data_IF_028336777596
#
_entry.id   IF_028336777596
#
_cell.length_a   1.000
_cell.length_b   1.000
_cell.length_c   1.000
_cell.angle_alpha   90.00
_cell.angle_beta   90.00
_cell.angle_gamma   90.00
#
_symmetry.space_group_name_H-M   'P 1'
#
loop_
_entity.id
_entity.type
_entity.pdbx_description
1 polymer ?
#
# COMPACT_ATOMS: atom_id res chain seq x y z
N UNK A 1 -5.70 -5.10 15.37
CA UNK A 1 -4.67 -4.34 15.33
C UNK A 1 -3.51 -4.58 13.47
N UNK A 2 -3.43 -3.51 13.01
CA UNK A 2 -2.43 -3.75 12.40
C UNK A 2 -1.40 -4.11 12.48
N UNK A 3 -1.43 -5.12 11.76
CA UNK A 3 -0.27 -6.33 11.92
C UNK A 3 0.73 -6.70 10.47
N UNK A 4 0.29 -6.47 9.13
CA UNK A 4 1.34 -6.36 7.81
C UNK A 4 0.79 -5.26 7.27
N UNK A 5 2.61 -4.99 6.31
CA UNK A 5 2.20 -4.21 5.00
C UNK A 5 1.07 -5.39 4.23
N UNK A 6 -0.17 -5.01 3.47
CA UNK A 6 -1.11 -6.23 2.76
C UNK A 6 -0.28 -5.50 1.23
N UNK A 7 -0.79 -4.11 1.05
CA UNK A 7 -0.09 -4.16 -0.69
C UNK A 7 0.06 -2.61 -0.79
N UNK A 8 0.99 -2.71 -2.10
CA UNK A 8 1.19 -1.59 -2.86
C UNK A 8 0.69 -1.42 -3.82
N UNK A 9 -0.14 -0.06 -3.89
CA UNK A 9 -0.72 0.66 -5.45
C UNK A 9 0.31 1.19 -6.24
N UNK A 10 -0.20 0.59 -7.37
CA UNK A 10 0.97 1.30 -8.18
C UNK A 10 -0.06 1.82 -9.77
N UNK A 11 -0.26 2.97 -9.71
CA UNK A 11 -1.48 3.65 -10.70
C UNK A 11 -0.55 3.40 -12.08
N UNK A 12 -1.37 3.26 -13.07
CA UNK A 12 -0.89 3.02 -14.37
C UNK A 12 -1.97 3.13 -15.22
N UNK A 13 -1.53 3.86 -16.64
CA UNK A 13 -2.52 4.37 -17.59
C UNK A 13 -2.72 2.82 -18.42
N UNK A 14 -1.60 2.11 -18.93
CA UNK A 14 -1.96 1.00 -19.70
C UNK A 14 -1.00 -0.47 -18.95
N UNK A 15 -2.15 -0.77 -18.30
CA UNK A 15 -2.12 -2.43 -17.89
C UNK A 15 -1.58 -3.32 -18.26
N UNK A 16 -1.57 -3.76 -19.37
CA UNK A 16 -0.80 -4.47 -20.48
C UNK A 16 0.67 -4.13 -20.43
N UNK A 17 0.83 -3.43 -20.51
CA UNK A 17 2.64 -2.61 -21.10
C UNK A 17 2.63 -2.47 -19.34
N UNK A 18 2.58 -2.09 -18.49
CA UNK A 18 2.73 -1.76 -17.05
C UNK A 18 3.28 -3.36 -16.77
N UNK A 19 2.51 -4.33 -16.84
CA UNK A 19 2.44 -5.93 -16.70
C UNK A 19 3.87 -6.50 -17.31
N UNK A 20 4.10 -6.06 -18.45
CA UNK A 20 5.17 -6.80 -19.22
C UNK A 20 6.34 -6.40 -18.74
N UNK A 21 6.78 -4.89 -18.13
CA UNK A 21 7.48 -3.80 -17.59
C UNK A 21 8.20 -5.33 -16.31
N UNK A 22 6.77 -4.67 -15.39
CA UNK A 22 7.62 -5.36 -14.10
C UNK A 22 7.43 -6.57 -14.02
N UNK A 23 6.76 -7.18 -15.21
CA UNK A 23 7.25 -9.03 -14.78
C UNK A 23 8.70 -9.65 -15.29
N UNK A 24 9.41 -8.36 -16.30
CA UNK A 24 11.06 -8.45 -16.32
C UNK A 24 11.79 -8.33 -15.33
N UNK A 25 11.18 -7.34 -14.81
CA UNK A 25 12.14 -6.16 -13.40
C UNK A 25 11.32 -7.73 -12.21
N UNK A 26 10.34 -8.07 -12.19
CA UNK A 26 10.73 -9.24 -11.02
C UNK A 26 10.55 -10.19 -11.32
N UNK A 27 11.21 -10.83 -12.49
CA UNK A 27 11.56 -12.14 -12.93
C UNK A 27 10.12 -13.24 -12.47
N UNK A 28 9.28 -12.89 -12.48
CA UNK A 28 7.90 -13.69 -12.25
C UNK A 28 6.40 -12.97 -13.21
N UNK A 29 5.82 -13.74 -13.71
CA UNK A 29 4.37 -13.39 -13.87
C UNK A 29 3.26 -12.42 -12.73
N UNK A 30 2.57 -12.06 -12.74
CA UNK A 30 1.38 -11.53 -12.40
C UNK A 30 0.14 -12.91 -11.75
N UNK A 31 0.04 -12.82 -10.94
CA UNK A 31 -0.72 -14.14 -10.44
C UNK A 31 -2.05 -14.22 -10.45
N UNK A 32 -2.62 -12.43 -10.48
CA UNK A 32 -3.54 -12.10 -10.58
C UNK A 32 -4.03 -10.77 -11.59
N UNK A 33 -5.24 -11.15 -12.72
CA UNK A 33 -5.57 -10.25 -13.38
C UNK A 33 -6.79 -9.61 -13.20
N UNK A 34 -7.52 -8.98 -12.84
CA UNK A 34 -9.11 -8.85 -12.58
C UNK A 34 -9.48 -7.64 -12.44
N UNK A 35 -10.58 -7.69 -12.15
CA UNK A 35 -11.61 -5.80 -12.25
C UNK A 35 -12.09 -5.32 -11.00
N UNK A 36 -12.74 -4.74 -10.51
CA UNK A 36 -13.17 -3.90 -9.18
C UNK A 36 -14.36 -2.91 -10.19
N UNK A 37 -15.90 -4.14 -10.33
CA UNK A 37 -16.15 -3.49 -11.54
C UNK A 37 -17.08 -2.17 -10.92
N UNK A 38 -17.34 -1.99 -9.73
CA UNK A 38 -17.97 -0.73 -8.65
C UNK A 38 -17.07 0.27 -9.09
N UNK A 39 -16.01 0.02 -8.60
CA UNK A 39 -14.43 0.99 -8.59
C UNK A 39 -14.73 1.86 -9.82
N UNK A 40 -14.93 0.90 -10.77
CA UNK A 40 -14.34 1.33 -12.73
C UNK A 40 -12.69 0.84 -12.49
N UNK A 41 -12.00 0.12 -12.09
CA UNK A 41 -10.76 -0.12 -11.89
C UNK A 41 -10.35 -1.90 -12.73
N UNK A 42 -9.25 -1.79 -13.30
CA UNK A 42 -8.45 -3.35 -13.61
C UNK A 42 -7.33 -3.09 -12.35
N UNK A 43 -7.40 -4.30 -12.13
CA UNK A 43 -5.61 -4.69 -11.84
C UNK A 43 -4.71 -5.72 -12.43
N UNK A 44 -3.52 -6.09 -11.89
CA UNK A 44 -2.56 -7.11 -12.39
C UNK A 44 -1.83 -6.96 -11.16
N UNK A 45 -1.64 -8.08 -10.44
CA UNK A 45 -1.24 -8.37 -9.27
C UNK A 45 -0.04 -9.69 -9.35
N UNK A 46 1.53 -8.87 -8.89
CA UNK A 46 2.75 -9.73 -8.10
C UNK A 46 2.57 -10.17 -7.26
N UNK A 47 2.11 -11.54 -6.58
CA UNK A 47 2.36 -11.71 -4.97
C UNK A 47 3.69 -12.24 -4.71
N UNK A 48 4.13 -11.81 -3.79
CA UNK A 48 5.41 -11.76 -2.62
C UNK A 48 5.46 -12.78 -1.40
N UNK A 49 6.38 -12.97 -1.09
CA UNK A 49 6.43 -13.73 -0.02
C UNK A 49 6.04 -13.12 1.65
N UNK A 50 6.36 -11.48 1.46
CA UNK A 50 5.97 -11.22 2.86
C UNK A 50 4.40 -9.81 2.25
N UNK A 51 4.44 -9.22 1.08
CA UNK A 51 3.03 -8.79 0.44
C UNK A 51 3.02 -8.44 -1.38
N UNK A 52 2.09 -7.89 -1.66
CA UNK A 52 1.81 -8.10 -2.98
C UNK A 52 1.69 -6.51 -3.84
N UNK A 53 2.16 -6.47 -4.77
CA UNK A 53 2.25 -5.38 -5.22
C UNK A 53 1.38 -5.20 -6.76
N UNK A 54 0.34 -4.48 -6.74
CA UNK A 54 -0.49 -4.05 -7.51
C UNK A 54 -0.39 -2.93 -8.30
N UNK A 55 -0.89 -3.50 -10.02
CA UNK A 55 -0.87 -2.68 -10.49
C UNK A 55 -2.39 -2.30 -10.99
N UNK A 56 -2.52 -1.36 -10.88
CA UNK A 56 -4.23 -0.34 -10.70
C UNK A 56 -4.08 0.56 -11.59
N UNK A 57 -5.17 0.10 -12.96
CA UNK A 57 -5.51 1.14 -14.08
C UNK A 57 -7.15 1.53 -13.91
N UNK A 58 -7.81 2.62 -14.30
CA UNK A 58 -8.74 3.49 -14.80
C UNK A 58 -9.63 1.85 -15.81
N UNK A 59 -10.58 2.02 -15.40
CA UNK A 59 -11.69 1.08 -16.42
C UNK A 59 -12.61 1.52 -16.69
N UNK A 60 -12.99 2.27 -16.81
CA UNK A 60 -14.78 3.15 -16.30
C UNK A 60 -15.11 4.35 -15.74
N UNK A 61 -16.22 4.52 -15.17
CA UNK A 61 -16.29 6.05 -14.28
C UNK A 61 -16.51 5.55 -13.04
N UNK A 62 -16.39 4.48 -12.51
CA UNK A 62 -16.16 4.35 -11.09
C UNK A 62 -15.09 5.59 -10.00
N UNK A 63 -15.39 6.05 -8.58
CA UNK A 63 -14.80 6.25 -7.65
C UNK A 63 -13.02 6.13 -7.92
N UNK A 64 -12.76 4.60 -8.22
CA UNK A 64 -11.57 3.95 -7.81
C UNK A 64 -10.75 4.82 -9.24
N UNK A 65 -11.42 4.42 -10.45
CA UNK A 65 -11.16 5.54 -11.50
C UNK A 65 -10.60 6.28 -11.55
N UNK A 66 -11.82 7.60 -10.91
CA UNK A 66 -11.34 8.76 -10.81
C UNK A 66 -10.06 9.42 -9.78
N UNK A 67 -9.80 8.00 -8.85
CA UNK A 67 -8.85 8.52 -7.77
C UNK A 67 -7.44 7.91 -8.87
N UNK A 68 -7.29 6.83 -9.15
CA UNK A 68 -5.89 6.54 -10.56
C UNK A 68 -5.97 7.73 -11.38
N UNK A 69 -6.83 8.31 -12.27
CA UNK A 69 -6.50 9.30 -13.40
C UNK A 69 -6.28 10.52 -12.97
N UNK A 70 -6.56 11.01 -11.28
CA UNK A 70 -6.31 11.94 -10.74
C UNK A 70 -4.94 11.69 -10.02
N UNK A 71 -4.33 10.68 -10.01
CA UNK A 71 -3.34 10.39 -9.25
C UNK A 71 -2.44 10.72 -10.30
N UNK A 72 -2.55 9.80 -11.61
CA UNK A 72 -1.66 10.43 -12.70
C UNK A 72 -1.86 11.59 -13.23
N UNK A 73 -2.55 12.17 -13.22
CA UNK A 73 -2.26 13.46 -13.39
C UNK A 73 -1.45 14.56 -12.89
N UNK A 74 -1.48 14.49 -11.46
CA UNK A 74 -1.09 15.12 -10.56
C UNK A 74 0.79 14.64 -10.59
N UNK A 75 0.81 13.11 -10.32
CA UNK A 75 2.04 12.98 -10.47
C UNK A 75 2.70 12.08 -11.18
N UNK A 76 1.97 11.34 -11.98
CA UNK A 76 2.43 10.52 -13.39
C UNK A 76 2.31 9.11 -12.64
N UNK A 77 2.32 8.37 -14.28
CA UNK A 77 2.11 6.93 -12.67
C UNK A 77 3.39 6.40 -11.86
N UNK A 78 2.65 6.09 -11.49
CA UNK A 78 3.95 5.12 -10.17
C UNK A 78 3.45 5.01 -8.74
N UNK A 79 4.53 4.75 -7.76
CA UNK A 79 3.68 4.54 -6.91
C UNK A 79 2.79 5.18 -5.96
N UNK A 80 1.62 5.21 -5.96
CA UNK A 80 0.27 5.74 -5.08
C UNK A 80 0.30 5.58 -4.09
N UNK A 81 -0.07 3.71 -3.45
CA UNK A 81 -0.83 3.80 -2.25
C UNK A 81 -0.22 2.61 -1.27
N UNK A 82 -0.07 2.95 -0.15
CA UNK A 82 0.34 1.89 0.93
C UNK A 82 -1.13 1.34 1.87
N UNK A 83 -1.08 0.12 1.82
CA UNK A 83 -2.56 -0.57 2.08
C UNK A 83 -1.29 -1.45 3.80
N UNK A 84 -2.55 -1.22 4.59
CA UNK A 84 -2.17 -1.95 5.48
C UNK A 84 -3.23 -2.89 6.31
N UNK A 85 -2.73 -4.28 6.76
CA UNK A 85 -3.28 -5.23 6.98
C UNK A 85 -3.46 -5.14 8.22
N UNK A 86 -5.49 -5.80 8.37
CA UNK A 86 -5.42 -6.02 9.74
C UNK A 86 -6.42 -7.79 10.06
N UNK A 87 -6.15 -8.32 11.08
CA UNK A 87 -6.82 -9.42 11.10
C UNK A 87 -8.08 -9.14 11.36
N UNK A 88 -8.80 -7.96 12.01
CA UNK A 88 -10.13 -8.06 12.83
C UNK A 88 -10.26 -6.34 12.27
N UNK A 89 -10.67 -5.94 11.45
CA UNK A 89 -10.74 -4.72 11.12
C UNK A 89 -12.24 -3.83 11.88
N UNK A 90 -12.64 -4.69 12.22
CA UNK A 90 -14.01 -4.09 13.36
C UNK A 90 -13.20 -3.56 14.75
N UNK A 91 -12.51 -5.06 15.28
CA UNK A 91 -11.47 -4.66 16.50
C UNK A 91 -10.86 -3.38 16.27
N UNK A 92 -10.09 -3.38 15.18
CA UNK A 92 -8.92 -2.06 15.07
C UNK A 92 -9.96 -1.14 15.23
N UNK A 93 -10.60 -0.57 14.47
CA UNK A 93 -11.72 0.41 13.50
C UNK A 93 -12.18 0.63 15.58
N UNK A 94 -12.54 -0.17 16.48
CA UNK A 94 -12.72 0.59 17.83
C UNK A 94 -12.12 0.47 18.42
N UNK A 95 -10.82 0.23 18.43
CA UNK A 95 -9.53 0.78 19.27
C UNK A 95 -9.13 2.22 18.70
N UNK A 96 -9.25 2.61 17.26
CA UNK A 96 -9.17 3.87 16.69
C UNK A 96 -10.05 4.91 17.15
N UNK A 97 -11.00 4.53 17.14
CA UNK A 97 -12.21 5.08 17.66
C UNK A 97 -11.98 5.53 19.07
N UNK A 98 -11.67 4.65 20.20
CA UNK A 98 -11.43 4.90 21.90
C UNK A 98 -10.10 5.93 21.64
N UNK A 99 -9.45 5.98 20.67
CA UNK A 99 -8.21 7.13 20.86
C UNK A 99 -9.32 8.42 20.33
N UNK A 100 -10.56 9.05 19.92
CA UNK A 100 -11.21 10.26 19.27
C UNK A 100 -11.29 9.81 17.96
N UNK A 101 -10.45 9.29 17.26
CA UNK A 101 -10.25 9.40 16.06
C UNK A 101 -11.89 9.01 15.30
N UNK A 102 -12.34 9.73 14.32
CA UNK A 102 -13.29 9.87 13.55
C UNK A 102 -13.37 9.07 12.20
N UNK A 103 -14.13 7.93 12.05
CA UNK A 103 -14.25 7.21 10.67
C UNK A 103 -15.68 6.73 10.15
N UNK A 104 -15.61 6.91 8.84
CA UNK A 104 -16.24 6.27 7.77
C UNK A 104 -17.10 5.16 8.35
N UNK A 105 -17.35 4.23 7.85
CA UNK A 105 -18.30 2.81 7.84
C UNK A 105 -16.88 2.32 6.86
N UNK A 106 -17.02 0.83 7.63
CA UNK A 106 -16.36 -0.52 6.52
C UNK A 106 -16.91 -0.53 5.27
N UNK A 107 -16.31 -0.37 4.11
CA UNK A 107 -16.92 -0.72 3.16
C UNK A 107 -16.47 -2.04 2.48
N UNK A 108 -17.25 -2.64 1.20
CA UNK A 108 -16.96 -4.14 1.00
C UNK A 108 -16.23 -3.85 0.24
N UNK A 109 -15.39 -4.56 -0.25
CA UNK A 109 -14.68 -5.01 -1.82
C UNK A 109 -14.77 -6.41 -2.18
N UNK A 110 -14.95 -6.29 -3.70
CA UNK A 110 -15.28 -7.52 -4.15
C UNK A 110 -14.15 -7.76 -5.27
N UNK A 111 -13.34 -8.29 -5.79
CA UNK A 111 -12.64 -8.38 -6.86
C UNK A 111 -12.65 -9.98 -7.59
N UNK A 112 -12.78 -10.08 -8.94
CA UNK A 112 -12.98 -11.12 -9.85
C UNK A 112 -11.50 -11.25 -10.96
N UNK A 113 -10.97 -12.36 -10.76
CA UNK A 113 -9.76 -12.56 -12.13
C UNK A 113 -10.72 -13.14 -13.37
N UNK A 114 -9.64 -12.32 -14.03
CA UNK A 114 -10.05 -12.54 -15.57
C UNK A 114 -9.97 -14.18 -15.93
N UNK A 115 -8.85 -14.33 -15.14
CA UNK A 115 -8.65 -16.10 -15.94
C UNK A 115 -9.03 -17.18 -15.20
N UNK A 116 -9.84 -17.15 -14.21
CA UNK A 116 -9.86 -18.38 -13.45
C UNK A 116 -11.37 -18.15 -12.97
N UNK A 117 -11.86 -17.06 -12.80
CA UNK A 117 -13.16 -16.56 -12.66
C UNK A 117 -13.45 -16.63 -11.02
N UNK A 118 -11.97 -16.64 -9.87
CA UNK A 118 -12.12 -16.90 -8.85
C UNK A 118 -12.38 -15.36 -8.61
N UNK A 119 -13.11 -15.44 -6.93
CA UNK A 119 -13.53 -14.06 -6.44
C UNK A 119 -12.80 -14.15 -5.18
N UNK A 120 -12.05 -13.11 -4.82
CA UNK A 120 -11.91 -12.32 -3.53
C UNK A 120 -12.66 -11.61 -2.82
N UNK A 121 -13.06 -11.15 -1.63
CA UNK A 121 -13.41 -10.44 -0.97
C UNK A 121 -13.15 -9.60 0.04
N UNK A 122 -13.39 -8.52 0.41
CA UNK A 122 -12.24 -7.77 2.00
C UNK A 122 -13.30 -6.58 2.19
N UNK A 123 -12.75 -6.57 3.40
CA UNK A 123 -13.58 -5.03 4.35
C UNK A 123 -12.54 -3.68 4.09
N UNK A 124 -12.21 -2.89 3.73
CA UNK A 124 -11.93 -1.42 3.64
C UNK A 124 -12.28 -0.33 4.97
N UNK A 125 -11.31 -0.21 5.50
CA UNK A 125 -11.62 1.38 6.51
C UNK A 125 -10.59 2.21 5.90
N UNK A 126 -11.23 3.12 5.10
CA UNK A 126 -10.63 4.35 4.45
C UNK A 126 -10.33 5.45 5.63
N UNK A 127 -9.14 5.97 5.85
CA UNK A 127 -8.46 6.57 6.65
C UNK A 127 -8.84 8.11 6.60
N UNK A 128 -9.07 8.51 7.70
CA UNK A 128 -9.03 10.19 7.44
C UNK A 128 -7.73 10.64 7.39
N UNK A 129 -7.50 12.36 7.03
CA UNK A 129 -6.37 12.81 6.29
C UNK A 129 -5.54 13.12 7.63
N UNK A 130 -5.67 13.21 8.79
CA UNK A 130 -4.71 13.14 9.73
C UNK A 130 -3.53 12.16 10.15
N UNK A 131 -4.16 10.93 9.93
CA UNK A 131 -3.67 9.31 9.50
C UNK A 131 -3.02 9.26 8.62
N UNK A 132 -3.76 9.12 7.36
CA UNK A 132 -2.76 9.35 5.98
C UNK A 132 -1.34 10.20 5.74
N UNK A 133 -1.98 11.46 6.28
CA UNK A 133 -1.13 12.22 6.53
C UNK A 133 -0.54 12.77 5.31
N UNK A 134 -1.41 12.47 3.73
CA UNK A 134 -1.32 12.83 2.43
C UNK A 134 -0.77 11.68 1.86
N UNK A 135 -0.47 10.39 2.18
CA UNK A 135 -0.57 9.39 1.44
C UNK A 135 -1.76 8.82 1.03
N UNK A 136 -2.06 8.44 0.03
CA UNK A 136 -3.20 7.04 -0.20
C UNK A 136 -2.93 5.66 0.68
N UNK A 137 -3.76 6.05 1.82
CA UNK A 137 -3.71 4.96 2.56
C UNK A 137 -4.93 4.41 3.20
N UNK A 138 -5.47 3.33 3.40
CA UNK A 138 -6.64 2.44 4.15
C UNK A 138 -6.20 1.12 4.84
N UNK A 139 -6.90 0.60 5.37
CA UNK A 139 -6.94 -0.68 6.18
C UNK A 139 -7.35 -1.16 5.59
N UNK A 140 -7.30 -2.73 5.32
CA UNK A 140 -7.98 -3.65 5.01
C UNK A 140 -8.05 -5.33 5.77
N UNK A 141 -9.21 -6.31 5.33
CA UNK A 141 -8.79 -7.41 5.98
C UNK A 141 -9.88 -8.12 4.86
N UNK A 142 -9.21 -9.43 4.43
CA UNK A 142 -9.42 -10.32 3.45
C UNK A 142 -10.01 -11.34 3.91
N UNK A 143 -11.42 -11.33 3.79
CA UNK A 143 -12.24 -12.43 4.31
C UNK A 143 -12.79 -13.22 3.26
N UNK A 144 -12.55 -13.48 2.20
CA UNK A 144 -12.78 -14.76 1.18
C UNK A 144 -11.64 -14.49 0.03
N UNK A 145 -11.56 -15.93 -0.19
CA UNK A 145 -10.59 -16.15 -1.50
C UNK A 145 -9.12 -15.81 -1.21
N UNK A 146 -8.37 -16.22 -1.72
CA UNK A 146 -6.76 -16.57 -1.67
C UNK A 146 -6.03 -15.67 -2.33
N UNK A 147 -4.83 -14.54 -2.19
CA UNK A 147 -4.36 -14.73 -3.66
C UNK A 147 -2.93 -15.66 -4.29
N UNK A 148 -3.27 -16.45 -5.14
CA UNK A 148 -2.12 -17.36 -5.68
C UNK A 148 -1.09 -16.70 -5.39
N UNK A 149 -0.14 -18.03 -4.63
CA UNK A 149 1.45 -18.08 -4.89
C UNK A 149 2.33 -17.71 -6.58
N UNK A 150 2.92 -17.27 -6.77
CA UNK A 150 3.67 -18.16 -8.18
C UNK A 150 4.04 -19.52 -7.82
N UNK A 151 4.22 -19.90 -9.21
CA UNK A 151 4.04 -21.51 -9.26
C UNK A 151 5.74 -22.37 -8.57
N UNK A 152 6.69 -20.97 -8.93
CA UNK A 152 7.98 -20.71 -8.87
C UNK A 152 8.84 -19.60 -8.87
N UNK A 153 9.90 -19.08 -7.68
CA UNK A 153 10.53 -18.42 -7.69
C UNK A 153 12.11 -18.31 -8.47
N UNK A 154 12.04 -17.95 -10.25
CA UNK A 154 13.36 -18.07 -10.35
C UNK A 154 14.53 -17.48 -9.54
N UNK A 155 15.76 -18.21 -9.64
CA UNK A 155 16.84 -17.99 -8.38
C UNK A 155 17.33 -15.80 -8.79
N UNK A 156 16.93 -15.41 -9.88
CA UNK A 156 17.08 -14.52 -10.99
C UNK A 156 16.10 -13.57 -10.22
N UNK A 157 14.79 -14.18 -9.86
CA UNK A 157 13.56 -13.48 -9.51
C UNK A 157 13.77 -12.51 -7.80
N UNK A 158 12.96 -11.56 -8.03
CA UNK A 158 12.13 -10.81 -6.75
C UNK A 158 11.41 -11.90 -5.99
N UNK A 159 11.58 -12.19 -4.57
CA UNK A 159 11.12 -12.82 -3.79
C UNK A 159 10.19 -12.36 -2.57
N UNK A 160 10.61 -11.07 -2.06
CA UNK A 160 10.07 -10.53 -1.04
C UNK A 160 10.41 -8.88 -1.41
N UNK A 161 9.21 -8.39 -0.60
CA UNK A 161 9.94 -6.69 -0.42
C UNK A 161 10.61 -6.75 0.53
N UNK A 162 11.82 -5.93 0.39
CA UNK A 162 13.03 -5.80 2.01
C UNK A 162 12.01 -4.06 2.61
N UNK A 163 12.15 -3.30 1.75
CA UNK A 163 11.08 -1.62 2.63
C UNK A 163 10.88 -1.24 1.45
N UNK A 164 9.62 -0.13 2.04
CA UNK A 164 8.98 0.60 1.36
C UNK A 164 9.47 2.18 2.20
N UNK A 165 9.93 2.86 1.21
CA UNK A 165 10.12 4.41 1.47
C UNK A 165 9.22 5.40 1.46
N UNK A 166 9.69 6.48 2.42
CA UNK A 166 8.26 7.34 3.05
C UNK A 166 9.63 8.61 3.24
N UNK A 167 9.41 9.81 2.35
CA UNK A 167 10.13 11.18 2.73
C UNK A 167 8.59 11.68 3.56
N UNK A 168 9.26 12.39 4.55
CA UNK A 168 8.47 13.54 5.51
C UNK A 168 9.49 14.44 5.98
N UNK A 169 8.82 15.37 5.57
CA UNK A 169 8.50 16.91 6.70
C UNK A 169 8.47 16.91 8.49
N UNK A 170 8.12 15.83 8.84
CA UNK A 170 7.18 15.85 10.34
C UNK A 170 7.25 14.28 10.87
N UNK A 171 9.22 14.21 11.17
CA UNK A 171 9.21 12.62 11.50
C UNK A 171 8.37 12.73 13.02
N UNK A 172 8.35 13.82 13.92
CA UNK A 172 7.02 13.37 15.28
C UNK A 172 6.00 12.81 14.79
N UNK A 173 5.25 13.81 13.77
CA UNK A 173 3.81 13.48 13.34
C UNK A 173 3.54 11.78 13.22
N UNK A 174 5.16 11.75 12.12
CA UNK A 174 5.10 10.39 11.72
C UNK A 174 4.95 9.61 12.89
N UNK A 175 6.27 9.77 13.95
CA UNK A 175 5.95 8.62 14.94
C UNK A 175 4.63 8.49 15.63
N UNK A 176 3.98 9.54 15.87
CA UNK A 176 2.70 9.64 16.70
C UNK A 176 1.77 8.92 15.78
N UNK A 177 1.58 8.91 14.33
CA UNK A 177 0.51 7.92 13.67
C UNK A 177 1.25 6.59 13.73
N UNK A 178 1.96 6.29 13.58
CA UNK A 178 2.69 4.78 12.93
C UNK A 178 3.15 4.35 14.17
N UNK A 179 3.91 4.62 15.22
CA UNK A 179 3.75 3.94 16.32
C UNK A 179 2.79 4.01 17.87
N UNK A 180 1.93 5.28 17.75
CA UNK A 180 1.11 5.82 18.67
C UNK A 180 0.05 5.13 18.59
N UNK A 181 -0.56 5.81 17.27
CA UNK A 181 -2.02 5.13 17.15
C UNK A 181 -1.77 4.00 16.23
N UNK A 182 -1.02 3.90 15.38
CA UNK A 182 -1.11 2.37 14.61
C UNK A 182 -0.65 1.09 15.59
N UNK A 183 0.29 1.24 16.94
CA UNK A 183 0.47 0.48 17.17
C UNK A 183 2.24 -0.46 16.32
N UNK A 184 2.16 0.35 15.58
CA UNK A 184 4.01 -0.11 14.40
C UNK A 184 5.01 0.01 15.13
N UNK A 185 5.92 -1.03 15.68
CA UNK A 185 7.22 -0.84 16.44
C UNK A 185 7.78 0.12 15.15
N UNK A 186 8.03 1.02 16.29
CA UNK A 186 9.79 2.08 15.80
C UNK A 186 10.97 0.80 16.19
N UNK A 187 11.45 0.30 15.16
CA UNK A 187 12.57 -0.32 15.63
C UNK A 187 14.08 0.29 15.55
N UNK A 188 14.17 1.59 14.78
CA UNK A 188 15.25 2.62 14.74
C UNK A 188 15.04 3.63 14.93
N UNK A 189 15.57 4.65 15.25
CA UNK A 189 15.72 6.19 14.86
C UNK A 189 16.79 6.64 15.10
N UNK A 190 17.74 7.09 13.99
CA UNK A 190 18.83 7.83 13.88
C UNK A 190 18.84 8.75 12.92
N UNK A 191 20.15 9.54 13.32
CA UNK A 191 20.22 11.02 12.46
C UNK A 191 21.60 10.43 11.74
N UNK A 192 21.77 9.96 10.24
CA UNK A 192 23.14 9.79 9.87
C UNK A 192 23.15 11.24 8.61
N UNK A 193 23.84 12.08 8.79
CA UNK A 193 24.41 12.99 8.28
C UNK A 193 24.63 13.02 6.76
N UNK A 194 25.42 11.82 6.76
CA UNK A 194 26.25 11.37 5.25
C UNK A 194 25.11 11.03 4.51
N UNK A 195 23.69 10.47 4.90
CA UNK A 195 22.61 10.01 4.13
C UNK A 195 21.35 10.89 3.98
N UNK A 196 21.66 12.66 4.33
CA UNK A 196 20.47 13.54 4.39
C UNK A 196 19.72 13.84 5.48
N UNK A 197 19.79 13.40 6.83
CA UNK A 197 19.52 13.45 8.06
C UNK A 197 18.95 12.01 8.86
N UNK A 198 17.82 12.41 9.97
CA UNK A 198 17.14 11.42 10.18
C UNK A 198 16.49 10.46 9.74
N UNK A 199 16.64 9.48 10.31
CA UNK A 199 16.19 8.10 9.31
C UNK A 199 15.31 7.10 10.58
N UNK A 200 13.75 6.64 10.15
CA UNK A 200 13.04 6.11 11.26
C UNK A 200 12.68 4.23 10.72
N UNK A 201 13.24 3.44 11.31
CA UNK A 201 12.27 2.05 11.05
C UNK A 201 11.34 1.88 11.67
N UNK A 202 10.47 1.56 10.79
CA UNK A 202 9.06 0.69 11.25
C UNK A 202 9.20 -0.47 10.73
N UNK A 203 9.34 -1.70 11.66
CA UNK A 203 8.89 -2.75 11.32
C UNK A 203 7.53 -3.10 11.39
N UNK A 204 7.36 -3.86 10.25
CA UNK A 204 5.53 -4.24 10.37
C UNK A 204 5.62 -5.65 9.20
N UNK A 205 5.73 -6.59 10.66
CA UNK A 205 5.84 -8.49 9.88
C UNK A 205 7.34 -8.70 9.34
N UNK A 206 7.24 -8.78 8.00
CA UNK A 206 8.55 -9.13 7.58
C UNK A 206 9.14 -8.20 6.44
N UNK A 207 8.34 -6.79 6.51
CA UNK A 207 8.83 -5.87 5.73
C UNK A 207 9.14 -4.32 6.74
N UNK A 208 9.70 -3.81 6.58
CA UNK A 208 10.05 -2.32 7.02
C UNK A 208 9.32 -1.26 6.58
N UNK A 209 8.86 -0.02 6.63
CA UNK A 209 8.97 1.19 6.48
C UNK A 209 9.89 2.05 6.81
N UNK A 210 11.08 2.43 6.18
CA UNK A 210 11.59 3.17 6.13
C UNK A 210 11.35 4.60 5.56
N UNK A 211 11.38 5.45 6.74
CA UNK A 211 11.32 7.16 6.90
C UNK A 211 12.43 7.68 6.76
N UNK A 212 12.28 8.78 5.76
CA UNK A 212 13.23 9.86 5.92
C UNK A 212 13.16 11.23 5.94
N UNK A 213 13.39 12.18 6.79
CA UNK A 213 13.00 13.28 7.18
C UNK A 213 13.82 14.25 7.21
N UNK A 214 13.02 14.93 6.07
CA UNK A 214 13.56 15.85 4.67
C UNK A 214 12.81 17.45 5.36
N UNK A 215 13.81 18.40 5.87
CA UNK A 215 13.73 19.63 6.26
C UNK A 215 13.23 20.73 5.22
N UNK A 216 12.59 19.86 4.32
CA UNK A 216 11.68 20.59 2.73
C UNK A 216 10.10 20.87 3.30
N UNK A 217 9.35 21.80 2.50
CA UNK A 217 8.18 22.14 2.83
C UNK A 217 7.71 23.17 3.81
N UNK A 218 6.67 23.88 3.54
CA UNK A 218 5.79 24.98 4.75
C UNK A 218 4.49 23.58 5.24
N UNK A 219 4.11 23.12 4.28
CA UNK A 219 3.03 21.76 4.81
C UNK A 219 3.40 20.70 4.98
N UNK A 220 3.03 20.02 6.29
CA UNK A 220 3.36 18.90 6.65
C UNK A 220 2.68 17.88 5.90
N UNK A 221 3.43 16.79 5.20
CA UNK A 221 2.83 16.13 4.12
C UNK A 221 3.99 14.97 3.89
N UNK A 222 3.70 13.74 3.92
CA UNK A 222 4.52 12.40 3.43
C UNK A 222 4.32 12.13 1.82
N UNK A 223 5.51 11.30 1.68
CA UNK A 223 5.40 11.01 0.33
C UNK A 223 5.86 9.66 0.04
N UNK A 224 5.35 9.10 -0.89
CA UNK A 224 6.08 7.47 -0.99
C UNK A 224 7.03 8.03 -1.82
N UNK A 225 7.98 7.06 -1.95
CA UNK A 225 9.54 7.81 -2.44
C UNK A 225 9.86 6.75 -3.36
N UNK A 226 9.79 5.31 -2.94
CA UNK A 226 10.59 4.42 -3.51
C UNK A 226 10.38 2.63 -2.64
N UNK A 227 10.78 2.28 -3.20
CA UNK A 227 10.88 0.40 -2.87
C UNK A 227 12.42 -0.16 -3.13
N UNK A 228 12.87 -0.91 -1.89
CA UNK A 228 13.72 -1.98 -2.25
C UNK A 228 13.41 -3.16 -2.15
N UNK A 229 13.84 -3.80 -2.80
CA UNK A 229 13.26 -5.66 -2.72
C UNK A 229 14.89 -6.54 -2.57
#
# INVERSE_FOLDING_TARGET
MINKLDHLIVSVENISEAEKNYSKLFGIDPVWRGEHSELGTINSIFNFNNTYFELLAANGDGFGAQLVNKSIEENGEGLTGIVLGSEDLEATRDQLLEQGIDFGNISLGEGKDFDSGNIRRWKNLFLPDNLTRGLFSFLIEHTEGDLPMPGSFPASSVHKLDHVVINTNDPEGFIQVYEKTYGIRLALDQTVEKWGGRMLFFRLNKTTIEVIAKEDGKEKQDKLWGLAW
#
